data_IF_485273695459
#
_entry.id   IF_485273695459
#
_cell.length_a   1.000
_cell.length_b   1.000
_cell.length_c   1.000
_cell.angle_alpha   90.00
_cell.angle_beta   90.00
_cell.angle_gamma   90.00
#
_symmetry.space_group_name_H-M   'P 1'
#
loop_
_entity.id
_entity.type
_entity.pdbx_description
1 polymer ?
#
# COMPACT_ATOMS: atom_id res chain seq x y z
N UNK A 1 8.51 2.16 -10.38
CA UNK A 1 7.59 2.55 -9.29
C UNK A 1 6.68 1.36 -9.17
N UNK A 2 5.39 1.17 -10.01
CA UNK A 2 4.32 0.56 -9.84
C UNK A 2 4.74 -0.72 -10.17
N UNK A 3 5.77 -1.41 -10.87
CA UNK A 3 6.38 -2.72 -10.37
C UNK A 3 7.25 -2.95 -9.28
N UNK A 4 8.00 -2.37 -8.76
CA UNK A 4 7.73 -2.10 -7.44
C UNK A 4 7.32 -2.78 -6.48
N UNK A 5 6.50 -1.82 -6.60
CA UNK A 5 5.20 -1.70 -5.10
C UNK A 5 4.49 -3.45 -6.02
N UNK A 6 4.22 -3.50 -6.97
CA UNK A 6 3.28 -5.25 -6.64
C UNK A 6 4.34 -5.83 -6.83
N UNK A 7 5.69 -6.15 -7.14
CA UNK A 7 6.89 -7.12 -6.58
C UNK A 7 6.73 -7.02 -4.83
N UNK A 8 7.10 -5.96 -4.56
CA UNK A 8 7.29 -5.77 -2.98
C UNK A 8 5.99 -6.09 -2.16
N UNK A 9 4.98 -5.86 -2.79
CA UNK A 9 3.87 -6.98 -1.88
C UNK A 9 3.86 -7.71 -1.85
N UNK A 10 3.32 -9.07 -3.10
CA UNK A 10 3.73 -9.98 -3.03
C UNK A 10 4.97 -10.84 -2.12
N UNK A 11 6.29 -10.06 -2.09
CA UNK A 11 7.36 -10.46 -1.35
C UNK A 11 7.04 -10.33 0.32
N UNK A 12 6.19 -9.30 0.41
CA UNK A 12 5.85 -8.40 2.02
C UNK A 12 5.13 -9.41 2.46
N UNK A 13 4.20 -10.01 1.77
CA UNK A 13 2.98 -10.44 2.32
C UNK A 13 3.43 -12.48 2.67
N UNK A 14 4.84 -12.81 1.89
CA UNK A 14 5.13 -13.43 2.06
C UNK A 14 6.02 -13.79 3.04
N UNK A 15 6.83 -12.91 3.23
CA UNK A 15 7.82 -12.09 4.33
C UNK A 15 7.00 -12.18 6.00
N UNK A 16 5.96 -11.65 5.85
CA UNK A 16 5.18 -10.97 6.82
C UNK A 16 4.93 -12.68 7.59
N UNK A 17 4.23 -14.12 6.67
CA UNK A 17 4.33 -14.96 7.27
C UNK A 17 5.24 -15.48 7.86
N UNK A 18 6.98 -15.38 7.34
CA UNK A 18 8.06 -16.27 7.97
C UNK A 18 8.46 -15.15 9.01
N UNK A 19 8.68 -13.74 9.57
CA UNK A 19 9.30 -12.93 10.39
C UNK A 19 8.50 -12.00 10.79
N UNK A 20 6.80 -12.50 10.63
CA UNK A 20 6.08 -11.49 11.36
C UNK A 20 5.55 -10.34 10.67
N UNK A 21 4.25 -9.94 10.85
CA UNK A 21 4.13 -8.66 10.25
C UNK A 21 4.71 -7.32 10.81
N UNK A 22 4.88 -7.18 12.25
CA UNK A 22 5.96 -6.58 12.68
C UNK A 22 7.33 -5.90 11.88
N UNK A 23 7.75 -6.72 11.73
CA UNK A 23 8.78 -6.84 10.84
C UNK A 23 9.27 -6.46 9.37
N UNK A 24 8.58 -6.72 8.74
CA UNK A 24 8.06 -6.64 7.48
C UNK A 24 7.65 -5.24 7.39
N UNK A 25 6.61 -4.62 7.95
CA UNK A 25 6.09 -3.03 8.41
C UNK A 25 7.00 -2.22 8.38
N UNK A 26 7.95 -2.26 9.86
CA UNK A 26 8.74 -1.68 10.10
C UNK A 26 9.77 -1.57 8.90
N UNK A 27 10.35 -2.44 8.76
CA UNK A 27 11.39 -2.02 7.48
C UNK A 27 10.37 -1.37 6.38
N UNK A 28 9.75 -2.12 5.94
CA UNK A 28 8.82 -1.05 4.42
C UNK A 28 8.69 0.40 5.14
N UNK A 29 8.28 0.75 6.49
CA UNK A 29 8.03 2.43 6.93
C UNK A 29 9.36 2.68 6.67
N UNK A 30 10.43 2.14 7.46
CA UNK A 30 12.02 3.14 7.53
C UNK A 30 12.43 2.67 5.73
N UNK A 31 12.60 1.78 4.84
CA UNK A 31 12.80 2.32 3.56
C UNK A 31 12.10 3.21 2.62
N UNK A 32 11.23 3.38 3.00
CA UNK A 32 9.72 4.54 2.21
C UNK A 32 10.26 5.81 3.15
N UNK A 33 10.66 6.19 4.11
CA UNK A 33 11.02 6.97 4.43
C UNK A 33 12.36 7.50 4.33
N UNK A 34 13.44 6.68 4.32
CA UNK A 34 14.60 7.09 3.81
C UNK A 34 14.39 7.63 2.32
N UNK A 35 13.47 6.79 1.68
CA UNK A 35 13.43 6.74 0.23
C UNK A 35 12.57 8.52 0.22
N UNK A 36 11.86 8.74 0.92
CA UNK A 36 11.54 10.52 0.80
C UNK A 36 12.56 11.31 0.89
N UNK A 37 13.39 10.99 1.78
CA UNK A 37 14.58 12.02 2.52
C UNK A 37 15.51 11.83 1.19
N UNK A 38 15.71 10.74 0.62
CA UNK A 38 16.74 10.78 -0.82
C UNK A 38 16.39 11.53 -1.52
N UNK A 39 14.93 11.56 -2.17
CA UNK A 39 14.59 12.01 -2.98
C UNK A 39 14.20 13.56 -2.73
N UNK A 40 14.33 14.05 -1.51
CA UNK A 40 13.95 15.31 -1.12
C UNK A 40 15.52 16.32 -1.12
N UNK A 41 16.88 15.34 -2.17
CA UNK A 41 17.91 15.76 -2.52
C UNK A 41 18.35 16.03 -3.38
N UNK A 42 16.77 16.07 -4.47
CA UNK A 42 17.44 15.98 -6.37
C UNK A 42 17.31 16.72 -6.41
N UNK A 43 18.56 17.13 -7.51
CA UNK A 43 18.58 18.62 -8.04
C UNK A 43 18.20 18.75 -9.66
N UNK A 44 18.24 18.96 -10.50
CA UNK A 44 17.78 19.24 -11.56
C UNK A 44 19.29 18.39 -12.88
N UNK A 45 20.06 18.54 -12.03
CA UNK A 45 21.53 17.79 -12.67
C UNK A 45 22.05 15.92 -12.19
N UNK A 46 20.87 16.10 -11.46
CA UNK A 46 20.58 14.41 -11.23
C UNK A 46 20.44 13.40 -12.04
N UNK A 47 21.33 12.63 -12.35
CA UNK A 47 21.21 11.26 -13.55
C UNK A 47 19.71 10.41 -12.73
N UNK A 48 19.25 10.12 -14.34
CA UNK A 48 18.02 9.09 -14.36
C UNK A 48 18.13 8.23 -13.94
N UNK A 49 19.25 7.56 -13.25
CA UNK A 49 19.24 6.22 -12.59
C UNK A 49 19.08 6.40 -10.84
N UNK A 50 19.38 7.55 -10.65
CA UNK A 50 19.25 7.81 -9.46
C UNK A 50 17.19 8.11 -9.05
N UNK A 51 16.86 8.71 -9.87
CA UNK A 51 15.42 8.59 -10.06
C UNK A 51 14.75 7.21 -9.73
N UNK A 52 15.19 6.59 -10.98
CA UNK A 52 15.13 4.79 -10.83
C UNK A 52 15.09 4.39 -9.71
N UNK A 53 16.63 4.37 -8.53
CA UNK A 53 16.93 3.69 -8.00
C UNK A 53 15.39 4.17 -6.52
N UNK A 54 15.25 5.68 -6.60
CA UNK A 54 14.61 6.13 -5.71
C UNK A 54 12.73 5.56 -5.96
N UNK A 55 12.64 5.27 -7.32
CA UNK A 55 11.30 4.81 -7.63
C UNK A 55 11.34 3.22 -6.77
N UNK A 56 12.22 2.72 -7.28
CA UNK A 56 12.46 1.21 -6.59
C UNK A 56 12.34 1.00 -5.07
N UNK A 57 13.19 2.05 -4.53
CA UNK A 57 13.36 2.16 -3.04
C UNK A 57 11.79 2.41 -2.36
N UNK A 58 11.26 4.09 -2.77
CA UNK A 58 9.87 4.36 -2.52
C UNK A 58 9.20 3.18 -2.89
N UNK A 59 8.65 2.86 -4.30
CA UNK A 59 8.03 1.91 -4.28
C UNK A 59 7.84 0.51 -3.31
N UNK A 60 9.39 0.06 -2.95
CA UNK A 60 9.39 -1.14 -2.49
C UNK A 60 8.91 -0.99 -1.13
N UNK A 61 9.26 0.38 -0.94
CA UNK A 61 8.80 0.20 1.02
C UNK A 61 7.18 0.59 1.12
N UNK A 62 6.68 0.70 0.32
CA UNK A 62 5.23 1.40 -0.23
C UNK A 62 4.39 -0.31 -0.45
N UNK A 63 5.09 -0.97 -1.10
CA UNK A 63 4.60 -2.22 -1.52
C UNK A 63 4.83 -3.51 0.29
N UNK A 64 5.78 -3.13 0.51
CA UNK A 64 6.01 -4.16 2.04
C UNK A 64 4.91 -3.68 3.45
N UNK A 65 4.54 -2.01 3.05
CA UNK A 65 3.36 -2.22 3.90
C UNK A 65 2.09 -2.65 3.98
N UNK A 66 1.54 -2.22 2.88
CA UNK A 66 0.14 -1.77 2.38
C UNK A 66 -0.65 -2.81 1.95
N UNK A 67 0.25 -4.08 1.87
CA UNK A 67 -1.06 -5.80 1.71
C UNK A 67 -0.64 -6.18 3.28
N UNK A 68 0.74 -6.23 4.00
CA UNK A 68 1.02 -6.76 5.27
C UNK A 68 0.38 -6.22 5.80
N UNK A 69 0.45 -4.88 5.81
CA UNK A 69 -0.57 -3.91 7.34
C UNK A 69 -1.73 -4.39 7.30
N UNK A 70 -2.77 -4.16 5.97
CA UNK A 70 -3.95 -4.69 5.72
C UNK A 70 -4.45 -6.46 5.98
N UNK A 71 -4.11 -7.21 6.07
CA UNK A 71 -3.74 -8.44 6.49
C UNK A 71 -3.83 -8.98 7.96
N UNK A 72 -2.95 -7.84 8.79
CA UNK A 72 -3.08 -7.71 9.96
C UNK A 72 -4.19 -7.46 10.95
N UNK A 73 -4.67 -6.09 10.17
CA UNK A 73 -5.50 -5.34 11.09
C UNK A 73 -6.97 -6.63 10.39
N UNK A 74 -6.88 -7.44 9.41
CA UNK A 74 -7.92 -7.92 9.13
C UNK A 74 -8.04 -9.16 9.59
N UNK A 75 -6.96 -9.64 10.15
CA UNK A 75 -6.46 -11.01 10.36
C UNK A 75 -7.40 -11.13 12.28
N UNK A 76 -6.64 -9.89 12.31
CA UNK A 76 -7.47 -9.92 13.77
C UNK A 76 -9.29 -9.47 13.95
N UNK A 77 -9.54 -9.66 13.27
CA UNK A 77 -11.48 -9.56 12.92
C UNK A 77 -11.80 -10.74 13.18
N UNK A 78 -12.78 -10.99 13.48
CA UNK A 78 -13.60 -12.29 13.64
C UNK A 78 -14.40 -12.59 12.05
N UNK A 79 -14.77 -13.57 11.27
CA UNK A 79 -14.94 -13.76 10.39
C UNK A 79 -16.43 -13.14 10.19
N UNK A 80 -17.53 -13.09 11.43
CA UNK A 80 -18.65 -13.00 11.16
C UNK A 80 -18.64 -11.21 11.38
N UNK A 81 -17.47 -10.48 11.69
CA UNK A 81 -17.45 -9.36 11.97
C UNK A 81 -16.41 -9.07 10.81
N UNK A 82 -15.89 -9.32 9.60
CA UNK A 82 -14.96 -9.18 8.71
C UNK A 82 -15.45 -8.00 7.53
N UNK A 83 -16.89 -8.20 7.12
CA UNK A 83 -17.50 -6.50 6.59
C UNK A 83 -17.39 -5.53 7.66
N UNK A 84 -17.76 -5.44 8.69
CA UNK A 84 -17.21 -4.06 9.33
C UNK A 84 -16.13 -3.56 9.86
N UNK A 85 -15.33 -4.71 10.03
CA UNK A 85 -13.66 -4.54 10.00
C UNK A 85 -13.10 -4.11 8.93
N UNK A 86 -13.57 -4.53 7.65
CA UNK A 86 -12.84 -3.87 6.17
C UNK A 86 -13.13 -2.67 5.75
N UNK A 87 -14.97 -1.92 6.43
CA UNK A 87 -15.46 -0.73 6.34
C UNK A 87 -14.30 0.27 7.40
N UNK A 88 -14.51 0.10 8.46
CA UNK A 88 -13.26 0.21 9.53
C UNK A 88 -11.89 0.55 9.32
N UNK A 89 -11.30 -0.55 8.76
CA UNK A 89 -10.14 0.10 8.11
C UNK A 89 -9.95 0.80 6.65
N UNK A 90 -11.35 0.44 5.84
CA UNK A 90 -11.20 1.48 4.70
C UNK A 90 -11.25 3.03 5.28
N UNK A 91 -12.40 3.06 6.15
CA UNK A 91 -12.48 4.48 6.63
C UNK A 91 -11.45 5.32 6.96
N UNK A 92 -10.64 4.56 8.02
CA UNK A 92 -9.31 4.68 8.73
C UNK A 92 -8.33 5.16 7.14
N UNK A 93 -8.26 4.28 6.49
CA UNK A 93 -7.45 4.97 5.38
C UNK A 93 -7.52 6.04 4.68
N UNK A 94 -8.84 6.37 4.52
CA UNK A 94 -9.21 7.52 3.70
C UNK A 94 -9.27 9.25 4.59
N UNK A 95 -9.52 8.38 5.82
CA UNK A 95 -9.51 9.78 6.71
C UNK A 95 -7.82 9.89 6.99
N UNK A 96 -6.85 9.02 7.11
CA UNK A 96 -5.44 9.54 7.02
C UNK A 96 -4.67 10.20 5.36
N UNK A 97 -5.10 9.03 4.53
CA UNK A 97 -4.98 10.03 3.35
C UNK A 97 -5.39 11.71 3.24
N UNK A 98 -6.83 11.83 3.49
CA UNK A 98 -7.18 13.27 3.19
C UNK A 98 -6.51 14.34 4.43
N UNK A 99 -6.21 13.41 5.47
CA UNK A 99 -5.33 14.44 6.78
C UNK A 99 -4.31 14.56 6.16
N UNK A 100 -3.42 13.38 5.78
CA UNK A 100 -2.18 13.60 5.36
C UNK A 100 -1.73 14.69 3.90
N UNK A 101 -2.75 14.74 3.05
CA UNK A 101 -2.66 15.62 1.81
C UNK A 101 -3.21 16.95 2.28
N UNK A 102 -4.15 16.92 3.55
CA UNK A 102 -4.33 18.82 4.24
C UNK A 102 -3.01 18.71 5.12
N UNK A 103 -2.17 18.32 5.81
CA UNK A 103 -1.36 18.88 6.67
C UNK A 103 -0.31 19.05 5.31
N UNK A 104 0.58 18.14 4.43
CA UNK A 104 1.50 18.66 3.64
C UNK A 104 1.21 19.62 2.78
N UNK A 105 -0.12 19.51 2.19
CA UNK A 105 -0.38 20.69 1.48
C UNK A 105 -0.43 22.31 2.68
N UNK A 106 -0.91 21.78 3.57
CA UNK A 106 -0.39 23.40 4.13
C UNK A 106 0.77 23.49 4.26
N UNK A 107 1.90 22.54 4.85
CA UNK A 107 3.19 23.00 4.88
C UNK A 107 3.72 23.34 3.65
N UNK A 108 3.51 22.74 2.72
CA UNK A 108 3.89 23.04 0.89
C UNK A 108 3.76 24.26 0.94
N UNK A 109 2.46 25.12 1.14
CA UNK A 109 2.06 26.20 0.74
C UNK A 109 2.82 27.40 1.58
N UNK A 110 3.23 26.78 2.79
CA UNK A 110 3.39 27.54 3.72
C UNK A 110 4.89 27.79 3.81
N UNK A 111 5.48 26.88 3.31
CA UNK A 111 6.69 27.14 2.76
C UNK A 111 6.91 27.50 1.80
N UNK A 112 6.14 27.20 0.66
CA UNK A 112 6.14 27.85 -0.79
C UNK A 112 6.15 29.59 -0.36
N UNK A 113 4.96 30.09 0.16
CA UNK A 113 5.00 31.68 0.75
C UNK A 113 6.18 32.39 1.64
N UNK A 114 6.60 31.74 2.08
CA UNK A 114 7.69 31.85 3.10
C UNK A 114 8.83 31.98 2.12
N UNK A 115 9.28 31.32 1.15
CA UNK A 115 10.73 31.41 0.41
C UNK A 115 10.31 32.78 -0.77
N UNK A 116 8.86 32.36 -1.22
CA UNK A 116 8.56 33.47 -2.04
C UNK A 116 8.87 34.95 -2.08
N UNK A 117 8.00 34.98 -0.61
CA UNK A 117 8.07 36.60 0.09
C UNK A 117 9.51 36.94 0.54
N UNK A 118 10.58 35.87 0.64
CA UNK A 118 11.80 36.14 0.89
C UNK A 118 12.73 36.98 -0.88
N UNK A 119 12.47 36.18 -1.20
CA UNK A 119 13.47 36.07 -2.90
C UNK A 119 12.34 36.88 -3.99
N UNK A 120 11.24 37.46 -3.80
CA UNK A 120 10.33 38.42 -4.67
C UNK A 120 11.29 39.66 -5.19
N UNK A 121 11.32 39.73 -6.42
CA UNK A 121 11.92 40.86 -7.15
C UNK A 121 11.31 42.40 -6.69
N UNK A 122 11.63 43.42 -6.49
CA UNK A 122 11.60 44.46 -6.45
C UNK A 122 10.53 45.24 -7.72
N UNK A 123 9.89 46.45 -7.16
CA UNK A 123 9.03 46.72 -8.68
C UNK A 123 7.77 45.74 -9.65
N UNK A 124 7.58 44.82 -8.56
CA UNK A 124 6.56 43.85 -9.36
C UNK A 124 5.11 44.85 -9.20
N UNK A 125 4.35 44.44 -9.74
CA UNK A 125 2.75 44.83 -9.57
C UNK A 125 2.39 44.14 -8.83
N UNK A 126 1.21 45.02 -8.30
CA UNK A 126 0.31 44.21 -6.84
C UNK A 126 -0.26 42.83 -7.25
N UNK A 127 -1.27 42.58 -8.69
CA UNK A 127 -1.65 41.59 -8.90
C UNK A 127 -0.42 40.74 -9.76
N UNK A 128 0.59 41.26 -9.42
CA UNK A 128 1.83 40.03 -10.22
C UNK A 128 2.07 39.12 -8.44
N UNK A 129 2.72 39.84 -7.87
CA UNK A 129 2.62 39.81 -6.43
C UNK A 129 1.62 38.62 -6.02
N UNK A 130 0.07 39.22 -6.32
CA UNK A 130 -0.99 38.37 -5.50
C UNK A 130 -0.94 36.83 -6.12
N UNK A 131 -0.77 37.08 -7.70
CA UNK A 131 -1.27 35.96 -8.50
C UNK A 131 -0.13 35.02 -7.90
N UNK A 132 1.43 35.59 -8.09
CA UNK A 132 2.43 34.41 -7.32
C UNK A 132 2.13 33.76 -5.86
N UNK A 133 1.72 34.85 -4.96
CA UNK A 133 1.51 34.09 -3.52
C UNK A 133 0.27 33.01 -3.75
N UNK A 134 -0.86 33.05 -4.74
CA UNK A 134 -1.74 31.97 -4.98
C UNK A 134 -0.96 30.78 -5.38
N UNK A 135 -0.13 30.69 -6.15
CA UNK A 135 0.34 29.61 -6.78
C UNK A 135 1.61 29.67 -7.36
N UNK A 136 2.53 28.76 -7.76
CA UNK A 136 3.45 28.84 -8.93
C UNK A 136 3.11 28.62 -10.15
N UNK A 137 1.87 28.31 -10.54
CA UNK A 137 1.19 28.54 -11.99
C UNK A 137 0.66 29.85 -11.96
N UNK A 138 0.14 30.53 -11.09
CA UNK A 138 0.02 31.96 -11.01
C UNK A 138 1.37 33.06 -10.95
N UNK A 139 2.19 32.76 -11.12
CA UNK A 139 3.54 33.77 -10.83
C UNK A 139 3.62 33.20 -12.43
N UNK A 140 4.26 31.90 -12.92
CA UNK A 140 4.55 31.88 -14.46
C UNK A 140 3.38 32.55 -15.46
N UNK A 141 2.33 32.59 -15.08
CA UNK A 141 1.23 33.43 -15.86
C UNK A 141 1.14 34.45 -15.86
N UNK A 142 1.50 34.91 -14.71
CA UNK A 142 1.98 36.82 -14.09
C UNK A 142 3.23 37.28 -14.37
N UNK A 143 4.36 36.20 -14.98
CA UNK A 143 5.15 36.72 -15.66
C UNK A 143 5.57 36.44 -16.86
N UNK A 144 4.53 36.22 -17.51
CA UNK A 144 4.23 35.83 -19.39
C UNK A 144 3.35 37.13 -19.39
N UNK A 145 2.70 37.82 -18.41
CA UNK A 145 1.86 39.03 -18.92
C UNK A 145 2.61 40.16 -18.53
N UNK A 146 3.67 40.37 -17.95
CA UNK A 146 4.62 41.35 -17.88
C UNK A 146 4.73 42.20 -19.53
N UNK A 147 5.14 43.28 -19.27
CA UNK A 147 5.70 44.01 -20.72
C UNK A 147 7.23 44.01 -21.08
N UNK A 148 7.25 43.36 -22.20
CA UNK A 148 8.46 43.44 -22.88
C UNK A 148 9.61 43.36 -22.52
N UNK A 149 9.01 45.13 -22.11
CA UNK A 149 10.55 45.94 -21.42
C UNK A 149 11.34 45.16 -20.50
N UNK A 150 10.25 44.44 -19.17
CA UNK A 150 10.85 44.08 -17.80
C UNK A 150 10.85 42.37 -18.12
N UNK A 151 11.47 41.94 -19.30
CA UNK A 151 11.92 40.62 -19.58
C UNK A 151 12.93 39.97 -18.66
N UNK A 152 13.51 40.91 -17.94
CA UNK A 152 14.27 40.43 -16.66
C UNK A 152 13.94 40.31 -15.24
N UNK A 153 12.47 41.06 -15.13
CA UNK A 153 11.37 40.89 -14.06
C UNK A 153 10.66 39.98 -14.00
N UNK A 154 10.70 39.44 -15.25
CA UNK A 154 9.72 38.00 -15.80
C UNK A 154 10.74 37.26 -15.78
N UNK A 155 11.71 37.00 -15.75
CA UNK A 155 12.51 35.99 -15.70
C UNK A 155 12.87 35.91 -14.12
N UNK A 156 13.33 37.00 -13.25
CA UNK A 156 13.27 37.11 -12.35
C UNK A 156 11.66 36.73 -11.08
N UNK A 157 11.06 36.90 -11.43
CA UNK A 157 9.31 36.31 -11.11
C UNK A 157 9.04 34.86 -10.82
N UNK A 158 9.78 34.27 -12.33
CA UNK A 158 9.36 32.77 -12.59
C UNK A 158 10.56 32.48 -11.89
N UNK A 159 11.69 32.16 -11.78
CA UNK A 159 12.76 31.91 -10.96
C UNK A 159 12.83 31.91 -9.35
N UNK A 160 12.55 33.16 -8.97
CA UNK A 160 12.13 33.09 -7.84
C UNK A 160 10.45 32.16 -7.20
N UNK A 161 9.19 32.16 -8.20
CA UNK A 161 8.74 30.90 -7.63
C UNK A 161 8.74 29.64 -8.36
N UNK A 162 9.69 29.42 -8.76
CA UNK A 162 10.51 27.73 -9.21
C UNK A 162 11.22 27.64 -8.17
N UNK A 163 11.90 27.88 -7.72
CA UNK A 163 12.86 28.10 -6.51
C UNK A 163 12.09 27.55 -5.27
N UNK A 164 11.37 28.76 -5.04
CA UNK A 164 10.46 28.74 -4.01
C UNK A 164 9.49 27.47 -3.62
N UNK A 165 9.24 26.73 -5.07
CA UNK A 165 7.93 25.97 -5.03
C UNK A 165 9.12 24.85 -4.50
N UNK A 166 10.28 24.00 -5.72
CA UNK A 166 11.02 23.63 -5.35
C UNK A 166 11.37 23.00 -3.66
N UNK A 167 11.67 24.42 -3.04
CA UNK A 167 11.90 24.75 -1.83
C UNK A 167 10.79 23.87 -0.98
N UNK A 168 9.27 24.19 -1.21
CA UNK A 168 8.56 23.33 -0.37
C UNK A 168 8.60 21.97 -1.14
N UNK A 169 8.98 21.71 -1.90
CA UNK A 169 8.69 20.57 -2.32
C UNK A 169 9.36 19.47 -1.33
N UNK A 170 10.94 19.74 -1.09
CA UNK A 170 12.12 19.02 -0.72
C UNK A 170 11.76 19.55 1.07
N UNK A 171 11.13 20.56 1.39
CA UNK A 171 10.78 20.50 2.82
C UNK A 171 9.49 19.59 3.50
N UNK A 172 8.42 19.64 2.30
CA UNK A 172 7.23 18.33 2.39
C UNK A 172 7.72 17.28 2.49
N UNK A 173 9.06 16.64 1.50
CA UNK A 173 9.19 14.86 1.60
C UNK A 173 10.44 15.23 2.69
N UNK A 174 10.74 15.94 3.50
CA UNK A 174 11.51 15.79 4.35
C UNK A 174 10.62 15.67 5.87
N UNK A 175 9.46 16.53 5.92
CA UNK A 175 8.57 16.29 6.89
C UNK A 175 7.92 14.82 6.93
N UNK A 176 6.97 14.31 5.43
CA UNK A 176 6.59 13.04 5.16
C UNK A 176 7.53 12.06 5.27
N UNK A 177 8.96 12.32 5.19
CA UNK A 177 10.01 11.33 5.42
C UNK A 177 9.95 10.79 7.06
N UNK A 178 10.25 11.92 7.64
CA UNK A 178 10.07 12.02 9.34
C UNK A 178 8.89 11.11 9.54
N UNK A 179 7.53 11.67 9.35
CA UNK A 179 6.75 10.75 9.75
C UNK A 179 7.13 9.43 9.71
N UNK A 180 6.58 9.15 8.44
CA UNK A 180 7.09 7.58 7.90
C UNK A 180 8.24 6.60 8.99
N UNK A 181 9.31 7.72 9.24
CA UNK A 181 10.67 7.19 10.08
C UNK A 181 9.71 7.01 11.25
N UNK A 182 9.18 7.97 11.91
CA UNK A 182 8.58 7.52 13.34
C UNK A 182 7.59 6.71 13.62
N UNK A 183 6.34 6.40 12.01
CA UNK A 183 5.93 5.14 12.35
C UNK A 183 6.00 4.06 12.16
N UNK A 184 7.61 4.23 11.83
CA UNK A 184 8.59 2.70 11.51
C UNK A 184 9.26 2.27 12.94
N UNK A 185 9.19 3.38 13.81
CA UNK A 185 10.00 3.28 15.39
C UNK A 185 8.54 2.68 16.36
N UNK A 186 7.32 3.52 15.04
CA UNK A 186 6.25 3.01 16.53
C UNK A 186 5.63 1.62 15.97
N UNK A 187 5.81 1.49 14.61
CA UNK A 187 5.44 -0.21 14.33
C UNK A 187 6.53 -1.00 15.04
N UNK A 188 7.72 -0.85 15.10
CA UNK A 188 8.81 -1.66 15.61
C UNK A 188 8.21 -1.76 17.25
N UNK A 189 7.71 -0.48 18.20
CA UNK A 189 7.16 -0.56 19.23
C UNK A 189 6.20 -1.39 19.45
N UNK A 190 5.34 -1.29 19.10
CA UNK A 190 3.99 -1.72 19.56
C UNK A 190 3.19 -2.61 18.44
N UNK A 191 3.90 -2.70 17.26
CA UNK A 191 2.93 -3.77 16.32
C UNK A 191 3.19 -5.58 16.76
N UNK A 192 2.17 -6.19 17.58
CA UNK A 192 2.49 -7.60 17.68
C UNK A 192 2.99 -8.28 16.63
N UNK A 193 4.14 -9.37 17.31
CA UNK A 193 5.04 -10.10 15.97
C UNK A 193 4.06 -11.70 15.71
N UNK A 194 2.98 -12.03 16.02
CA UNK A 194 2.25 -13.03 15.41
C UNK A 194 0.89 -12.77 15.22
N UNK A 195 0.30 -12.75 13.96
CA UNK A 195 -1.07 -13.02 13.90
C UNK A 195 -1.41 -14.56 14.83
N UNK A 196 -1.99 -14.08 16.51
CA UNK A 196 -3.10 -15.96 16.65
C UNK A 196 -3.63 -16.46 15.53
N UNK A 197 -3.61 -17.58 15.11
CA UNK A 197 -4.93 -17.83 14.34
C UNK A 197 -6.38 -18.43 14.77
N UNK A 198 -7.19 -16.85 14.61
CA UNK A 198 -8.60 -17.59 15.80
C UNK A 198 -9.17 -18.73 14.68
N UNK A 199 -9.19 -19.75 15.40
CA UNK A 199 -9.87 -21.07 14.87
C UNK A 199 -8.95 -22.23 14.23
N UNK A 200 -7.77 -22.20 14.93
CA UNK A 200 -6.97 -23.42 15.06
C UNK A 200 -8.48 -24.57 15.30
N UNK A 201 -8.64 -25.42 15.21
CA UNK A 201 -9.36 -26.77 15.20
C UNK A 201 -8.78 -27.33 16.90
N UNK A 202 -9.26 -26.61 18.46
CA UNK A 202 -9.22 -27.39 19.44
C UNK A 202 -8.66 -28.51 19.47
N UNK A 203 -7.57 -29.36 19.56
CA UNK A 203 -7.67 -30.99 19.40
C UNK A 203 -9.01 -31.42 19.66
N UNK A 204 -9.67 -31.76 18.88
CA UNK A 204 -10.70 -32.88 19.29
C UNK A 204 -9.94 -33.89 20.66
N UNK A 205 -10.09 -33.31 21.95
CA UNK A 205 -9.80 -34.57 22.80
C UNK A 205 -10.48 -35.33 22.81
N UNK A 206 -9.81 -36.45 22.16
CA UNK A 206 -10.44 -38.09 21.90
C UNK A 206 -11.54 -38.16 22.56
N UNK A 207 -12.73 -38.04 22.63
CA UNK A 207 -13.84 -38.27 23.00
C UNK A 207 -13.35 -40.13 22.80
N UNK A 208 -13.43 -40.53 24.29
CA UNK A 208 -12.78 -41.80 24.43
C UNK A 208 -13.65 -42.70 23.40
N UNK A 209 -13.16 -43.20 22.77
CA UNK A 209 -14.06 -44.11 21.79
C UNK A 209 -14.30 -45.18 22.00
N UNK A 210 -16.11 -45.24 22.35
CA UNK A 210 -17.11 -46.04 23.11
C UNK A 210 -16.16 -47.53 22.29
N UNK A 211 -15.73 -48.64 22.99
CA UNK A 211 -15.00 -49.11 22.85
C UNK A 211 -15.49 -50.12 21.90
N UNK A 212 -15.29 -50.46 20.60
CA UNK A 212 -15.46 -51.65 20.07
C UNK A 212 -16.28 -52.55 19.90
N UNK A 213 -17.60 -52.77 20.15
CA UNK A 213 -18.23 -54.08 20.77
C UNK A 213 -17.98 -54.91 19.63
N UNK A 214 -17.28 -55.86 20.76
CA UNK A 214 -16.69 -57.31 20.04
C UNK A 214 -17.75 -57.61 19.35
N UNK A 215 -17.34 -58.07 18.14
CA UNK A 215 -17.96 -58.92 17.19
C UNK A 215 -17.85 -60.22 17.60
N UNK A 216 -18.92 -60.71 17.56
CA UNK A 216 -19.25 -62.26 18.24
C UNK A 216 -19.07 -63.23 17.23
N UNK A 217 -17.85 -63.68 17.33
CA UNK A 217 -17.77 -65.05 15.86
C UNK A 217 -19.27 -65.20 15.69
N UNK A 218 -19.09 -65.71 14.31
CA UNK A 218 -20.21 -66.91 13.50
C UNK A 218 -19.60 -67.72 13.15
N UNK A 219 -19.57 -68.65 13.54
CA UNK A 219 -19.21 -69.98 12.24
C UNK A 219 -19.83 -70.21 10.53
N UNK A 220 -19.13 -70.17 10.01
CA UNK A 220 -18.98 -70.45 8.44
C UNK A 220 -20.39 -71.79 8.11
N UNK A 221 -21.22 -71.81 7.43
CA UNK A 221 -21.84 -72.41 7.03
C UNK A 221 -21.51 -73.15 5.21
N UNK A 222 -20.98 -74.73 5.06
CA UNK A 222 -20.44 -75.17 4.15
C UNK A 222 -21.08 -74.68 2.42
N UNK A 223 -20.38 -75.07 1.54
CA UNK A 223 -20.25 -74.70 0.30
C UNK A 223 -21.81 -76.03 -0.41
N UNK A 224 -22.74 -75.64 -1.41
CA UNK A 224 -23.30 -76.27 -2.03
C UNK A 224 -22.94 -75.29 -3.51
N UNK A 225 -22.62 -76.34 -4.81
CA UNK A 225 -21.94 -75.71 -6.22
C UNK A 225 -23.67 -75.42 -7.28
N UNK A 226 -23.53 -75.41 -8.60
CA UNK A 226 -24.12 -75.31 -9.44
C UNK A 226 -24.89 -73.95 -9.92
N UNK A 227 -24.74 -73.35 -11.13
CA UNK A 227 -24.54 -73.56 -12.29
C UNK A 227 -24.17 -72.74 -13.05
N UNK A 228 -22.92 -71.95 -14.09
CA UNK A 228 -23.15 -71.29 -15.28
C UNK A 228 -23.81 -71.95 -16.81
N UNK A 229 -24.92 -71.37 -17.31
CA UNK A 229 -24.21 -71.13 -18.45
C UNK A 229 -24.83 -69.63 -19.17
N UNK A 230 -23.87 -68.99 -20.11
CA UNK A 230 -23.90 -68.44 -21.16
C UNK A 230 -24.50 -67.46 -21.82
N UNK A 231 -24.41 -66.56 -21.82
CA UNK A 231 -24.62 -65.52 -23.71
C UNK A 231 -25.94 -66.00 -24.30
N UNK A 232 -26.56 -64.66 -24.45
CA UNK A 232 -27.03 -64.24 -26.12
C UNK A 232 -27.77 -62.48 -25.73
N UNK A 233 -26.62 -61.95 -26.56
CA UNK A 233 -27.10 -61.30 -27.89
C UNK A 233 -28.37 -59.87 -28.07
N UNK A 234 -27.90 -58.62 -28.22
CA UNK A 234 -29.04 -57.64 -28.87
C UNK A 234 -28.35 -56.20 -28.83
N UNK A 235 -28.11 -55.71 -30.11
CA UNK A 235 -28.02 -54.36 -30.38
C UNK A 235 -29.66 -53.50 -30.40
N UNK A 236 -29.29 -52.08 -30.84
CA UNK A 236 -29.43 -51.18 -30.30
C UNK A 236 -30.73 -50.56 -30.72
N UNK A 237 -31.38 -49.16 -30.04
CA UNK A 237 -32.93 -48.49 -30.71
C UNK A 237 -32.93 -47.20 -30.16
N UNK A 238 -32.80 -46.14 -31.29
CA UNK A 238 -32.84 -45.05 -30.99
C UNK A 238 -33.85 -44.90 -30.46
N UNK A 239 -34.16 -43.66 -29.59
CA UNK A 239 -34.56 -42.00 -29.99
C UNK A 239 -35.47 -41.34 -28.95
N UNK A 240 -34.84 -39.71 -29.48
CA UNK A 240 -36.02 -39.20 -28.72
C UNK A 240 -35.27 -38.53 -26.98
N UNK A 241 -34.77 -37.34 -26.63
CA UNK A 241 -36.24 -36.17 -26.84
C UNK A 241 -35.44 -35.07 -26.26
N UNK A 242 -35.52 -34.04 -27.28
CA UNK A 242 -35.48 -32.48 -27.05
C UNK A 242 -34.81 -31.57 -25.46
N UNK A 243 -33.85 -31.28 -25.60
CA UNK A 243 -33.97 -29.56 -25.90
C UNK A 243 -33.38 -28.77 -26.02
#
# INVERSE_FOLDING_TARGET
>A
MAMSIAVAAVVGTRLAVKIGNKAVVATGLAMFGLALWWISTVSASSPYIVLVGQMIMGGGGLGLITAPATEAIMGAVSLEKAGVGSAVNDATRLFGAALGVAVLGSIASSLYRSQLGADLPPGLPQDAIEAARSSVGGALVAAQSLPQADSGLANSLSAAATGAFLHSLEGSLRVAGSVALAGAVLAAAFLPSRPRVPGAPKPVEDEPQPAARRRRWMPTPARVAVLTPQRTTASPSSDKVKA
#
